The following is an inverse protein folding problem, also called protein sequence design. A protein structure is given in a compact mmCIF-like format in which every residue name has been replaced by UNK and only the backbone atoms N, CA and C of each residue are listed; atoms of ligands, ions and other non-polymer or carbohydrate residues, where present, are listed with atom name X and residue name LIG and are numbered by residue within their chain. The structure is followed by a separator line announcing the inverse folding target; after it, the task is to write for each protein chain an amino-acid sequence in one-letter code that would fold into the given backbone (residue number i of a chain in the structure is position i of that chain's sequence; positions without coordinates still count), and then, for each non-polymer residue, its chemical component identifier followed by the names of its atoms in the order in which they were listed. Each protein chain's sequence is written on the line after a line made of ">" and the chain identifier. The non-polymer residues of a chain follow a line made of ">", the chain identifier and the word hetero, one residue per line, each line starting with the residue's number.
data_IF_150733151785
#
_entry.id   IF_150733151785
#
_cell.length_a   1.000
_cell.length_b   1.000
_cell.length_c   1.000
_cell.angle_alpha   90.00
_cell.angle_beta   90.00
_cell.angle_gamma   90.00
#
_symmetry.space_group_name_H-M   'P 1'
#
loop_
_entity.id
_entity.type
_entity.pdbx_description
1 polymer ?
#
# COMPACT_ATOMS: atom_id res chain seq x y z
N UNK A 1 9.08 37.42 21.53
CA UNK A 1 9.84 38.46 21.85
C UNK A 1 11.49 37.53 21.98
N UNK A 2 12.08 38.11 21.60
CA UNK A 2 13.79 38.25 21.48
C UNK A 2 14.54 36.82 21.98
N UNK A 3 15.93 36.65 21.48
CA UNK A 3 16.51 37.50 20.72
C UNK A 3 17.84 36.19 19.93
N UNK A 4 18.40 37.11 18.88
CA UNK A 4 19.81 36.92 18.29
C UNK A 4 20.65 36.39 18.77
N UNK A 5 21.35 35.65 17.39
CA UNK A 5 22.92 36.05 16.92
C UNK A 5 23.92 35.64 17.72
N UNK A 6 24.79 35.72 16.87
CA UNK A 6 25.97 36.58 16.24
C UNK A 6 26.81 35.09 14.91
N UNK A 7 26.83 35.15 13.76
CA UNK A 7 27.94 36.12 13.28
C UNK A 7 29.15 35.97 13.25
N UNK A 8 30.19 35.51 12.17
CA UNK A 8 31.69 35.52 12.56
C UNK A 8 32.38 35.21 10.43
N UNK A 9 32.22 36.38 10.19
CA UNK A 9 33.07 36.53 9.09
C UNK A 9 34.70 37.05 9.21
N UNK A 10 35.57 36.88 8.49
CA UNK A 10 37.13 37.70 8.28
C UNK A 10 37.36 37.32 6.52
N UNK A 11 37.88 38.13 6.71
CA UNK A 11 38.64 38.69 5.26
C UNK A 11 39.92 39.52 5.50
N UNK A 12 40.79 39.21 4.22
CA UNK A 12 42.12 40.16 4.87
C UNK A 12 43.03 39.56 3.68
N UNK A 13 42.51 40.17 2.77
CA UNK A 13 42.97 40.87 1.56
C UNK A 13 45.06 40.57 1.37
N UNK A 14 45.73 40.31 0.27
CA UNK A 14 46.93 40.69 -0.36
C UNK A 14 48.43 40.50 -0.45
N UNK A 15 49.02 39.86 -1.15
CA UNK A 15 50.73 40.72 -1.31
C UNK A 15 50.78 40.14 -2.99
N UNK A 16 51.04 41.54 -3.59
CA UNK A 16 51.75 40.94 -5.60
C UNK A 16 53.07 41.22 -4.99
N UNK A 17 53.61 40.86 -6.12
CA UNK A 17 54.71 41.02 -7.10
C UNK A 17 55.99 40.05 -7.76
N UNK A 18 56.30 40.26 -8.90
CA UNK A 18 57.42 40.08 -9.39
C UNK A 18 57.06 39.11 -10.84
N UNK A 19 56.99 40.53 -11.73
CA UNK A 19 57.23 40.10 -12.95
C UNK A 19 59.16 40.37 -13.07
N UNK A 20 59.78 39.57 -14.01
CA UNK A 20 60.40 40.08 -15.65
C UNK A 20 60.44 38.94 -16.51
N UNK A 21 60.00 39.85 -17.70
CA UNK A 21 59.94 39.72 -19.09
C UNK A 21 61.20 39.58 -20.15
N UNK A 22 61.41 39.15 -21.26
CA UNK A 22 61.28 38.31 -22.08
C UNK A 22 62.17 37.74 -22.92
N UNK A 23 62.02 36.69 -23.56
CA UNK A 23 62.50 36.09 -24.61
C UNK A 23 62.06 35.43 -26.13
N UNK A 24 62.17 36.19 -26.99
CA UNK A 24 61.78 36.01 -28.59
C UNK A 24 61.15 35.21 -28.93
N UNK A 25 59.98 35.63 -29.92
CA UNK A 25 58.82 35.01 -30.70
C UNK A 25 59.51 33.93 -31.48
N UNK A 26 58.65 32.90 -31.79
CA UNK A 26 58.98 31.64 -32.80
C UNK A 26 57.46 31.98 -33.42
N UNK A 27 57.26 32.22 -34.55
CA UNK A 27 56.32 31.83 -35.41
C UNK A 27 55.80 30.75 -35.92
N UNK A 28 54.63 29.92 -35.41
CA UNK A 28 54.30 28.70 -35.85
C UNK A 28 52.72 29.01 -36.23
N UNK A 29 52.72 30.19 -36.86
CA UNK A 29 51.45 29.75 -37.70
C UNK A 29 51.49 29.07 -38.89
N UNK A 30 50.23 28.16 -38.92
CA UNK A 30 49.60 27.06 -39.57
C UNK A 30 48.69 26.09 -38.47
N UNK A 31 47.60 25.78 -38.55
CA UNK A 31 46.56 24.93 -38.48
C UNK A 31 45.47 24.99 -37.40
N UNK A 32 44.67 26.51 -36.89
CA UNK A 32 43.53 26.21 -36.17
C UNK A 32 42.56 26.08 -37.45
N UNK A 33 42.39 24.61 -36.80
CA UNK A 33 40.46 24.48 -38.08
C UNK A 33 39.64 25.67 -37.23
N UNK A 34 39.36 26.61 -38.61
CA UNK A 34 38.54 27.91 -37.60
C UNK A 34 37.24 26.96 -37.10
N UNK A 35 37.12 27.36 -35.79
CA UNK A 35 35.40 27.40 -35.42
C UNK A 35 34.92 27.96 -36.36
N UNK A 36 34.26 26.94 -37.31
CA UNK A 36 32.91 27.37 -37.93
C UNK A 36 31.52 27.41 -37.23
N UNK A 37 31.53 28.86 -36.42
CA UNK A 37 30.16 29.04 -36.28
C UNK A 37 29.21 28.73 -37.63
N UNK A 38 28.98 27.73 -37.75
CA UNK A 38 27.54 27.47 -38.42
C UNK A 38 26.64 28.49 -38.07
N UNK A 39 25.76 29.26 -38.58
CA UNK A 39 24.62 29.81 -38.79
C UNK A 39 23.29 29.00 -38.53
N UNK A 40 22.64 29.04 -37.62
CA UNK A 40 21.71 28.35 -37.97
C UNK A 40 21.24 27.29 -37.40
N UNK A 41 22.26 26.80 -36.31
CA UNK A 41 21.43 25.57 -35.35
C UNK A 41 20.88 26.82 -34.11
N UNK A 42 19.55 26.44 -33.93
CA UNK A 42 18.79 26.92 -32.67
C UNK A 42 18.29 25.65 -31.98
N UNK A 43 17.98 25.97 -30.41
CA UNK A 43 17.07 25.03 -29.44
C UNK A 43 16.32 25.55 -28.81
N UNK A 44 14.87 25.22 -28.52
CA UNK A 44 14.21 25.21 -27.43
C UNK A 44 13.62 24.21 -26.56
N UNK A 45 13.26 24.47 -25.28
CA UNK A 45 12.73 23.17 -24.66
C UNK A 45 11.70 23.49 -23.90
N UNK A 46 10.37 22.87 -23.74
CA UNK A 46 9.67 22.79 -23.03
C UNK A 46 9.95 21.95 -21.91
N UNK A 47 9.28 21.97 -20.28
CA UNK A 47 9.34 20.95 -19.51
C UNK A 47 8.50 20.87 -18.58
N UNK A 48 8.06 19.70 -18.32
CA UNK A 48 6.95 19.30 -17.06
C UNK A 48 7.33 18.42 -16.11
N UNK A 49 6.40 18.17 -15.46
CA UNK A 49 7.25 17.02 -14.28
C UNK A 49 7.74 15.97 -14.68
N UNK A 50 6.78 15.34 -15.62
CA UNK A 50 7.06 14.03 -16.57
C UNK A 50 7.27 14.17 -17.90
N UNK A 51 7.81 15.06 -18.31
CA UNK A 51 8.38 14.92 -19.61
C UNK A 51 9.13 16.42 -19.87
N UNK A 52 9.95 16.43 -20.95
CA UNK A 52 10.42 17.24 -21.37
C UNK A 52 10.71 17.38 -23.01
N UNK A 53 10.37 18.27 -23.92
CA UNK A 53 10.04 18.38 -25.07
C UNK A 53 11.19 19.28 -25.46
N UNK A 54 12.10 18.79 -26.17
CA UNK A 54 13.18 19.42 -26.79
C UNK A 54 13.46 19.81 -28.21
N UNK A 55 13.02 20.77 -28.99
CA UNK A 55 13.28 21.24 -30.37
C UNK A 55 14.47 21.75 -30.81
N UNK A 56 15.25 21.19 -31.82
CA UNK A 56 16.57 21.38 -32.51
C UNK A 56 15.77 21.74 -33.86
N UNK A 57 16.46 22.92 -34.14
CA UNK A 57 16.40 23.65 -35.72
C UNK A 57 18.17 23.71 -35.99
N UNK A 58 17.83 23.25 -37.48
CA UNK A 58 19.16 23.83 -38.05
C UNK A 58 19.78 22.13 -38.08
N UNK A 59 19.38 21.60 -37.50
CA UNK A 59 20.28 20.04 -37.14
C UNK A 59 19.52 19.02 -38.15
N UNK A 60 20.18 17.77 -38.60
CA UNK A 60 19.56 17.02 -39.39
C UNK A 60 20.11 15.43 -38.34
N UNK A 61 19.24 14.73 -37.81
CA UNK A 61 19.84 13.74 -36.99
C UNK A 61 19.62 12.82 -38.21
N UNK A 62 20.97 11.72 -37.88
CA UNK A 62 21.11 10.48 -38.94
C UNK A 62 20.60 9.69 -38.00
N UNK A 63 20.89 9.43 -36.41
CA UNK A 63 20.38 8.61 -35.87
C UNK A 63 20.15 8.95 -34.59
N UNK A 64 19.37 8.32 -33.13
CA UNK A 64 19.64 8.38 -31.83
C UNK A 64 19.67 7.22 -31.44
N UNK A 65 20.39 6.58 -30.35
CA UNK A 65 20.57 6.01 -29.86
C UNK A 65 20.84 5.87 -28.52
N UNK A 66 21.06 4.76 -27.32
CA UNK A 66 21.04 4.70 -26.10
C UNK A 66 22.75 4.81 -26.19
N UNK A 67 23.25 5.14 -24.78
CA UNK A 67 24.03 5.33 -24.55
C UNK A 67 24.78 4.56 -23.72
N UNK A 68 25.82 4.01 -23.12
CA UNK A 68 26.54 3.18 -22.36
C UNK A 68 25.60 2.79 -21.20
N UNK A 69 24.74 3.82 -20.80
CA UNK A 69 23.83 3.72 -19.57
C UNK A 69 22.23 4.20 -19.61
N UNK A 70 21.53 3.69 -19.01
CA UNK A 70 19.70 4.09 -19.15
C UNK A 70 19.87 5.48 -19.08
N UNK A 71 20.64 6.06 -18.78
CA UNK A 71 20.31 7.46 -18.49
C UNK A 71 20.73 8.48 -19.82
N UNK A 72 21.88 7.42 -20.59
CA UNK A 72 21.89 7.83 -21.73
C UNK A 72 21.30 8.26 -23.04
N UNK A 73 21.67 9.18 -23.53
CA UNK A 73 21.08 9.26 -25.06
C UNK A 73 22.31 9.35 -26.02
N UNK A 74 22.72 8.84 -27.41
CA UNK A 74 23.49 9.92 -27.54
C UNK A 74 22.50 10.27 -29.46
N UNK A 75 22.60 11.32 -29.75
CA UNK A 75 22.37 11.95 -30.90
C UNK A 75 23.43 11.96 -32.08
N UNK A 76 23.29 11.17 -33.31
CA UNK A 76 24.32 11.55 -34.34
C UNK A 76 23.49 12.02 -34.91
N UNK A 77 24.70 13.36 -35.88
CA UNK A 77 24.10 14.66 -37.10
C UNK A 77 24.47 14.09 -38.58
N UNK A 78 23.90 14.54 -39.40
CA UNK A 78 25.02 14.54 -41.06
C UNK A 78 25.72 15.69 -40.82
N UNK A 79 26.07 16.62 -39.88
CA UNK A 79 26.52 18.08 -40.26
C UNK A 79 27.24 17.71 -38.58
N UNK A 80 28.23 19.35 -38.95
CA UNK A 80 28.75 19.49 -37.45
C UNK A 80 28.25 20.66 -36.36
N UNK A 81 28.29 19.76 -35.17
CA UNK A 81 27.58 20.29 -34.26
C UNK A 81 28.25 21.67 -33.32
N UNK A 82 27.33 22.70 -33.46
CA UNK A 82 27.92 23.65 -32.85
C UNK A 82 28.29 22.94 -31.11
N UNK A 83 29.93 23.25 -30.72
CA UNK A 83 30.06 23.29 -29.20
C UNK A 83 29.29 23.70 -28.23
N UNK A 84 28.74 25.03 -28.53
CA UNK A 84 27.28 25.90 -27.44
C UNK A 84 26.20 25.03 -26.89
N UNK A 85 26.15 24.09 -28.02
CA UNK A 85 24.78 23.41 -28.09
C UNK A 85 24.41 22.42 -26.76
N UNK A 86 25.56 22.02 -26.18
CA UNK A 86 25.81 21.06 -25.08
C UNK A 86 25.74 21.80 -24.21
N UNK A 87 26.12 23.07 -23.62
CA UNK A 87 26.12 24.14 -22.76
C UNK A 87 24.59 24.17 -22.16
N UNK A 88 23.85 25.12 -23.44
CA UNK A 88 23.01 25.78 -23.77
C UNK A 88 21.75 24.22 -23.16
N UNK A 89 21.90 23.13 -23.16
CA UNK A 89 21.04 22.25 -23.31
C UNK A 89 20.87 21.92 -21.96
N UNK A 90 21.86 21.82 -21.06
CA UNK A 90 22.07 22.53 -19.66
C UNK A 90 21.54 23.12 -18.48
N UNK A 91 21.78 24.07 -19.20
CA UNK A 91 21.43 25.40 -19.14
C UNK A 91 19.68 25.62 -19.01
N UNK A 92 19.16 25.18 -19.97
CA UNK A 92 17.91 25.03 -20.74
C UNK A 92 16.98 24.06 -19.70
N UNK A 93 17.56 22.88 -19.31
CA UNK A 93 16.76 21.91 -19.00
C UNK A 93 17.39 21.42 -17.40
N UNK A 94 17.70 22.45 -16.37
CA UNK A 94 18.58 21.86 -15.26
C UNK A 94 18.05 20.59 -14.38
N UNK A 95 16.63 20.39 -14.56
CA UNK A 95 16.28 19.39 -13.69
C UNK A 95 15.81 18.31 -14.41
N UNK A 96 16.10 18.38 -15.38
CA UNK A 96 15.89 16.68 -16.63
C UNK A 96 17.40 16.71 -16.84
N UNK A 97 18.57 17.72 -17.44
CA UNK A 97 19.85 17.04 -17.56
C UNK A 97 21.13 17.62 -16.62
N UNK A 98 21.62 16.07 -16.49
CA UNK A 98 22.73 16.52 -15.74
C UNK A 98 24.03 16.58 -16.22
N UNK A 99 23.94 16.10 -17.47
CA UNK A 99 25.01 16.28 -18.66
C UNK A 99 24.94 16.14 -19.70
N UNK A 100 25.51 17.05 -20.44
CA UNK A 100 25.60 17.24 -22.26
C UNK A 100 26.83 17.00 -22.62
N UNK A 101 27.50 16.72 -23.91
CA UNK A 101 28.79 17.27 -24.88
C UNK A 101 28.89 16.62 -25.85
N UNK A 102 28.98 17.81 -26.38
CA UNK A 102 29.25 17.51 -27.93
C UNK A 102 30.76 17.04 -28.65
N UNK A 103 30.56 15.81 -29.39
CA UNK A 103 31.32 15.43 -30.45
C UNK A 103 31.76 16.41 -31.84
N UNK A 104 31.72 16.15 -32.50
CA UNK A 104 32.53 16.50 -34.22
C UNK A 104 30.47 16.06 -34.51
N UNK A 105 29.56 15.44 -34.89
CA UNK A 105 28.77 15.13 -35.18
C UNK A 105 28.26 14.73 -34.87
N UNK A 106 27.80 14.28 -32.92
CA UNK A 106 27.39 13.97 -32.01
C UNK A 106 27.04 14.71 -30.79
N UNK A 107 25.84 14.56 -30.16
CA UNK A 107 25.27 14.93 -28.90
C UNK A 107 25.09 14.24 -27.88
N UNK A 108 25.64 13.83 -26.75
CA UNK A 108 26.00 12.86 -25.97
C UNK A 108 24.87 13.55 -24.80
N UNK A 109 23.70 13.20 -24.42
CA UNK A 109 22.43 13.77 -23.31
C UNK A 109 22.81 13.01 -22.88
N UNK A 110 22.65 13.00 -20.92
CA UNK A 110 22.97 12.20 -19.80
C UNK A 110 21.86 12.84 -18.97
N UNK A 111 20.72 12.35 -19.01
CA UNK A 111 19.31 12.93 -17.99
C UNK A 111 19.88 12.35 -16.42
N UNK A 112 19.36 13.32 -15.63
CA UNK A 112 20.09 13.17 -13.81
C UNK A 112 18.59 11.63 -13.45
N UNK A 113 18.02 11.34 -13.98
CA UNK A 113 17.78 9.89 -14.10
C UNK A 113 17.00 8.82 -14.89
N UNK A 114 17.04 8.12 -15.08
CA UNK A 114 16.48 6.71 -16.47
C UNK A 114 15.17 7.32 -16.92
N UNK A 115 15.45 7.59 -17.74
CA UNK A 115 14.48 8.20 -19.15
C UNK A 115 14.49 7.52 -20.57
N UNK A 116 13.19 7.20 -21.10
CA UNK A 116 13.12 6.81 -22.30
C UNK A 116 13.19 8.03 -23.44
N UNK A 117 13.38 8.41 -24.51
CA UNK A 117 13.24 8.92 -25.59
C UNK A 117 12.26 8.45 -26.58
N UNK A 118 11.65 9.79 -27.17
CA UNK A 118 11.32 9.70 -28.38
C UNK A 118 11.69 10.48 -29.18
N UNK A 119 12.06 10.15 -30.52
CA UNK A 119 12.36 11.34 -31.54
C UNK A 119 11.22 11.72 -32.86
N UNK A 120 11.09 12.85 -33.17
CA UNK A 120 10.04 13.09 -34.21
C UNK A 120 10.72 14.20 -34.78
N UNK A 121 10.93 14.02 -36.60
CA UNK A 121 11.32 14.49 -37.51
C UNK A 121 10.63 15.74 -38.16
N UNK A 122 11.05 17.29 -37.90
CA UNK A 122 10.34 18.03 -38.72
C UNK A 122 11.16 18.65 -39.84
N UNK A 123 10.19 19.42 -40.69
CA UNK A 123 10.97 19.82 -41.78
C UNK A 123 12.63 20.70 -41.96
N UNK A 124 12.39 21.46 -40.81
CA UNK A 124 13.82 22.18 -40.20
C UNK A 124 14.67 21.31 -39.03
N UNK A 125 14.51 20.53 -38.88
CA UNK A 125 15.24 19.86 -37.56
C UNK A 125 14.59 18.41 -37.29
N UNK A 126 14.20 18.32 -35.33
CA UNK A 126 14.03 17.17 -34.87
C UNK A 126 13.45 17.91 -34.01
N UNK A 127 12.74 16.51 -32.88
CA UNK A 127 11.92 17.35 -31.85
C UNK A 127 12.77 15.90 -31.02
N UNK A 128 12.98 15.73 -30.09
CA UNK A 128 13.36 14.88 -28.86
C UNK A 128 12.20 15.34 -27.38
N UNK A 129 11.60 14.15 -27.55
CA UNK A 129 11.05 14.29 -25.72
C UNK A 129 11.30 12.95 -25.26
N UNK A 130 12.22 13.40 -23.84
CA UNK A 130 12.32 12.81 -22.89
C UNK A 130 11.10 12.55 -21.73
N UNK A 131 10.84 10.92 -21.43
CA UNK A 131 9.91 10.99 -20.60
C UNK A 131 10.68 10.03 -19.41
N UNK A 132 10.18 10.46 -18.41
CA UNK A 132 10.86 9.45 -17.08
C UNK A 132 10.74 8.18 -17.13
N UNK A 133 11.81 7.59 -17.05
CA UNK A 133 11.21 5.86 -16.75
C UNK A 133 10.96 5.67 -15.50
N UNK A 134 9.70 5.19 -15.36
CA UNK A 134 9.17 4.77 -14.37
C UNK A 134 9.21 3.65 -13.87
N UNK A 135 10.27 3.54 -12.76
CA UNK A 135 10.77 2.88 -12.24
C UNK A 135 9.97 1.41 -11.77
N UNK A 136 9.49 -0.07 -12.06
CA UNK A 136 8.88 -0.66 -11.93
C UNK A 136 9.18 -1.38 -10.39
N UNK A 137 10.41 -0.78 -9.84
CA UNK A 137 10.29 -1.51 -8.57
C UNK A 137 9.98 -0.38 -7.65
N UNK A 138 9.84 1.11 -7.76
CA UNK A 138 9.04 1.96 -7.50
C UNK A 138 7.96 1.81 -7.31
N UNK A 139 7.48 1.76 -8.42
CA UNK A 139 5.87 1.70 -8.14
C UNK A 139 4.93 0.12 -7.99
N UNK A 140 6.24 -0.41 -8.08
CA UNK A 140 5.64 -2.06 -6.87
C UNK A 140 5.67 -1.51 -5.33
N UNK A 141 6.63 -1.16 -5.09
CA UNK A 141 6.86 -0.67 -3.53
C UNK A 141 5.56 0.74 -3.04
N UNK A 142 5.64 1.04 -3.98
CA UNK A 142 4.21 2.41 -3.99
C UNK A 142 2.60 1.61 -3.62
N UNK A 143 2.69 0.87 -4.52
CA UNK A 143 1.37 -0.32 -4.55
C UNK A 143 1.30 -0.50 -3.34
N UNK A 144 2.37 -1.58 -3.16
CA UNK A 144 2.91 -2.81 -1.76
C UNK A 144 1.80 -1.26 -0.26
N UNK A 145 2.61 -0.47 -0.59
CA UNK A 145 2.62 0.57 0.39
C UNK A 145 0.68 0.77 0.65
N UNK A 146 0.23 1.61 -0.44
CA UNK A 146 -0.96 1.53 -0.89
C UNK A 146 -1.92 0.74 -0.35
N UNK A 147 -1.51 -0.77 -0.63
CA UNK A 147 -2.17 -1.75 -0.46
C UNK A 147 -2.40 -2.39 1.25
N UNK A 148 -1.30 -2.15 1.86
CA UNK A 148 -1.15 -1.96 3.05
C UNK A 148 -2.07 -1.05 4.02
N UNK A 149 -2.36 0.22 3.41
CA UNK A 149 -2.99 1.33 3.87
C UNK A 149 -4.28 1.14 3.96
N UNK A 150 -4.83 0.23 2.56
CA UNK A 150 -6.22 0.18 2.43
C UNK A 150 -6.47 -1.29 2.95
N UNK A 151 -5.97 -2.13 3.82
CA UNK A 151 -6.11 -3.27 4.25
C UNK A 151 -6.28 -2.47 5.84
N UNK A 152 -5.22 -1.34 6.46
CA UNK A 152 -5.36 -1.31 7.53
C UNK A 152 -6.43 -0.35 7.79
N UNK A 153 -7.07 0.45 6.89
CA UNK A 153 -8.27 1.22 6.90
C UNK A 153 -9.53 0.63 6.00
N UNK A 154 -9.52 -0.16 6.18
CA UNK A 154 -10.78 -1.67 5.88
C UNK A 154 -11.47 -1.52 4.72
N UNK A 155 -10.73 -1.26 3.66
CA UNK A 155 -11.37 -0.71 2.33
C UNK A 155 -10.78 -1.97 0.78
N UNK A 156 -12.02 -3.00 1.46
CA UNK A 156 -11.23 -4.43 1.18
C UNK A 156 -11.49 -4.26 -0.95
N UNK A 157 -12.41 -3.45 -1.33
CA UNK A 157 -12.45 -3.76 -2.43
C UNK A 157 -12.10 -2.71 -3.53
N UNK A 158 -10.88 -1.50 -3.06
CA UNK A 158 -9.96 -1.03 -3.56
C UNK A 158 -8.93 -1.84 -3.26
N UNK A 159 -8.73 -2.53 -2.12
CA UNK A 159 -7.38 -3.50 -1.57
C UNK A 159 -7.49 -4.03 -2.79
N UNK A 160 -8.35 -4.92 -3.51
CA UNK A 160 -8.35 -5.74 -4.10
C UNK A 160 -8.05 -5.83 -6.01
N UNK A 161 -8.68 -4.09 -5.97
CA UNK A 161 -7.35 -3.80 -7.18
C UNK A 161 -6.36 -3.34 -7.36
N UNK A 162 -5.87 -3.66 -6.32
CA UNK A 162 -4.33 -2.99 -6.11
C UNK A 162 -3.44 -4.44 -6.24
N UNK A 163 -4.36 -5.59 -5.27
CA UNK A 163 -3.66 -6.82 -5.49
C UNK A 163 -3.59 -7.28 -6.86
N UNK A 164 -5.03 -7.10 -7.60
CA UNK A 164 -5.06 -7.58 -9.07
C UNK A 164 -3.91 -7.08 -10.08
N UNK A 165 -3.45 -6.42 -9.39
CA UNK A 165 -2.72 -4.81 -10.31
C UNK A 165 -0.99 -5.35 -10.21
N UNK A 166 -0.82 -5.53 -8.41
CA UNK A 166 0.31 -5.90 -8.52
C UNK A 166 0.70 -7.98 -8.76
N UNK A 167 0.02 -8.76 -9.03
CA UNK A 167 -0.67 -9.82 -9.32
C UNK A 167 0.01 -9.97 -10.98
N UNK A 168 -0.63 -8.92 -11.47
CA UNK A 168 -0.60 -8.68 -13.13
C UNK A 168 1.18 -8.43 -13.34
N UNK A 169 1.71 -8.00 -12.42
CA UNK A 169 3.50 -7.34 -12.52
C UNK A 169 4.05 -8.74 -12.12
N UNK A 170 3.79 -9.97 -11.70
CA UNK A 170 5.11 -11.08 -11.46
C UNK A 170 5.45 -10.40 -10.00
N UNK A 171 4.83 -9.80 -9.14
CA UNK A 171 5.23 -9.67 -7.61
C UNK A 171 4.78 -11.03 -6.78
N UNK A 172 5.99 -12.06 -6.24
CA UNK A 172 6.03 -13.08 -5.51
C UNK A 172 4.46 -13.25 -5.05
N UNK A 173 4.01 -14.66 -5.04
CA UNK A 173 2.86 -15.28 -5.21
C UNK A 173 2.28 -15.17 -3.44
N UNK A 174 3.97 -15.53 -2.88
CA UNK A 174 4.17 -15.83 -1.12
C UNK A 174 3.13 -14.29 -0.46
N UNK A 175 3.65 -13.14 -0.97
CA UNK A 175 3.72 -12.14 -0.82
C UNK A 175 2.31 -11.53 -0.66
N UNK A 176 1.58 -12.06 -2.24
CA UNK A 176 0.38 -11.51 -2.69
C UNK A 176 -0.55 -12.23 -1.74
N UNK A 177 -0.39 -13.52 -1.76
CA UNK A 177 -1.23 -14.59 -0.83
C UNK A 177 -1.47 -13.83 0.55
N UNK A 178 -0.54 -13.40 1.19
CA UNK A 178 -0.56 -12.84 2.36
C UNK A 178 -1.51 -11.90 2.92
N UNK A 179 -1.07 -11.08 1.83
CA UNK A 179 -2.10 -9.96 1.39
C UNK A 179 -3.79 -10.02 1.54
N UNK A 180 -3.69 -10.87 0.71
CA UNK A 180 -4.91 -11.34 0.24
C UNK A 180 -5.82 -12.51 1.65
N UNK A 181 -4.81 -12.66 2.45
CA UNK A 181 -5.62 -13.67 3.31
C UNK A 181 -5.85 -12.33 4.44
N UNK A 182 -4.67 -11.10 4.39
CA UNK A 182 -5.34 -9.91 5.37
C UNK A 182 -6.55 -9.19 4.87
N UNK A 183 -7.13 -9.46 3.93
CA UNK A 183 -8.05 -8.19 2.93
C UNK A 183 -9.00 -9.23 3.54
N UNK A 184 -9.24 -10.84 3.42
CA UNK A 184 -10.39 -11.46 3.66
C UNK A 184 -11.04 -11.58 5.16
N UNK A 185 -9.59 -11.02 5.89
CA UNK A 185 -10.14 -10.96 7.32
C UNK A 185 -11.31 -9.48 7.30
N UNK A 186 -10.39 -8.65 6.46
CA UNK A 186 -11.47 -7.30 6.68
C UNK A 186 -12.68 -7.66 6.02
N UNK A 187 -12.94 -8.25 4.87
CA UNK A 187 -14.20 -8.53 4.86
C UNK A 187 -14.91 -9.25 6.05
N UNK A 188 -14.02 -10.10 6.60
CA UNK A 188 -15.08 -10.37 7.81
C UNK A 188 -15.35 -12.18 7.47
N UNK A 189 -13.82 -12.59 6.64
CA UNK A 189 -14.06 -13.86 6.25
C UNK A 189 -12.95 -14.67 6.70
N UNK A 190 -13.17 -14.95 7.97
CA UNK A 190 -11.96 -15.73 8.56
C UNK A 190 -11.51 -17.61 8.25
N UNK A 191 -12.52 -17.92 7.83
CA UNK A 191 -12.58 -19.15 7.04
C UNK A 191 -11.90 -19.09 5.86
N UNK A 192 -11.69 -18.22 4.75
CA UNK A 192 -11.35 -18.31 4.03
C UNK A 192 -10.00 -17.56 3.81
N UNK A 193 -9.37 -16.47 5.06
CA UNK A 193 -8.50 -16.09 5.31
C UNK A 193 -7.04 -17.59 6.22
N UNK A 194 -7.81 -17.94 6.73
CA UNK A 194 -7.31 -19.34 7.35
C UNK A 194 -7.32 -20.60 6.28
N UNK A 195 -7.43 -20.85 5.46
CA UNK A 195 -7.58 -21.73 4.05
C UNK A 195 -6.12 -21.05 3.24
N UNK A 196 -6.22 -19.60 2.93
CA UNK A 196 -5.09 -19.32 2.61
C UNK A 196 -3.80 -19.58 3.18
N UNK A 197 -3.36 -19.20 4.31
CA UNK A 197 -2.71 -19.53 5.27
C UNK A 197 -2.29 -20.45 5.68
N UNK A 198 -3.42 -21.07 5.66
CA UNK A 198 -3.06 -23.00 5.31
C UNK A 198 -2.35 -23.31 4.55
N UNK A 199 -2.72 -22.83 2.74
CA UNK A 199 -1.59 -23.03 1.68
C UNK A 199 -0.39 -22.66 2.15
N UNK A 200 -0.04 -21.53 2.31
CA UNK A 200 1.09 -20.81 2.52
C UNK A 200 2.05 -21.44 3.40
N UNK A 201 1.19 -22.04 4.63
CA UNK A 201 2.16 -22.87 6.04
C UNK A 201 3.06 -23.79 5.03
N UNK A 202 2.03 -24.37 3.56
CA UNK A 202 2.75 -25.91 2.99
C UNK A 202 4.13 -25.34 2.59
N UNK A 203 4.28 -23.95 1.66
CA UNK A 203 5.21 -23.29 0.68
C UNK A 203 6.15 -22.77 2.06
N UNK A 204 6.18 -22.46 2.92
CA UNK A 204 7.25 -21.26 3.94
C UNK A 204 6.73 -22.29 5.55
N UNK A 205 6.93 -23.73 5.57
CA UNK A 205 6.91 -23.83 6.96
C UNK A 205 7.09 -23.24 8.25
N UNK A 206 8.46 -22.76 7.96
CA UNK A 206 9.32 -22.32 9.06
C UNK A 206 8.96 -20.80 9.47
N UNK A 207 8.26 -19.90 8.52
CA UNK A 207 7.74 -18.50 8.88
C UNK A 207 7.06 -18.29 10.45
N UNK A 208 7.27 -18.10 11.22
CA UNK A 208 6.69 -18.03 12.91
C UNK A 208 6.24 -17.23 12.76
N UNK A 209 5.50 -15.87 11.69
CA UNK A 209 5.00 -14.86 11.75
C UNK A 209 3.74 -15.31 11.22
N UNK A 210 3.83 -16.05 10.32
CA UNK A 210 2.35 -17.39 9.68
C UNK A 210 1.93 -17.81 10.48
N UNK A 211 2.90 -18.93 10.98
CA UNK A 211 2.75 -19.69 12.07
C UNK A 211 1.42 -19.28 13.23
N UNK A 212 2.10 -18.04 13.85
CA UNK A 212 1.53 -17.39 14.66
C UNK A 212 -0.24 -16.89 14.53
N UNK A 213 0.13 -16.35 12.96
CA UNK A 213 -1.47 -15.93 12.30
C UNK A 213 -2.67 -17.30 12.46
N UNK A 214 -1.85 -17.92 11.70
CA UNK A 214 -2.68 -19.42 11.68
C UNK A 214 -2.89 -19.53 12.71
N UNK A 215 -2.17 -19.81 14.05
CA UNK A 215 -2.40 -20.32 15.24
C UNK A 215 -3.98 -19.44 15.79
N UNK A 216 -3.30 -18.30 15.91
CA UNK A 216 -4.37 -17.40 16.10
C UNK A 216 -6.26 -17.19 15.42
N UNK A 217 -5.88 -17.85 14.19
CA UNK A 217 -7.02 -17.32 13.66
C UNK A 217 -7.70 -19.16 13.91
N UNK A 218 -6.55 -20.27 14.34
CA UNK A 218 -7.56 -21.42 14.39
C UNK A 218 -7.81 -21.89 15.95
N UNK A 219 -7.32 -20.84 16.95
CA UNK A 219 -7.80 -20.47 17.99
C UNK A 219 -9.46 -19.80 18.05
N UNK A 220 -9.58 -18.97 17.18
CA UNK A 220 -10.90 -18.13 16.71
C UNK A 220 -12.25 -19.18 16.38
N UNK A 221 -11.57 -19.69 15.30
CA UNK A 221 -12.60 -21.00 14.67
C UNK A 221 -12.66 -22.24 15.03
N UNK A 222 -11.90 -22.39 16.77
CA UNK A 222 -11.98 -23.47 17.28
C UNK A 222 -13.24 -23.96 18.29
N UNK A 223 -13.78 -24.93 18.43
CA UNK A 223 -15.18 -25.77 19.44
C UNK A 223 -14.58 -25.16 20.86
N UNK A 224 -15.63 -24.35 21.57
CA UNK A 224 -15.63 -24.48 22.75
C UNK A 224 -16.45 -24.48 23.64
N UNK A 225 -16.28 -24.34 24.99
CA UNK A 225 -17.23 -24.58 26.61
C UNK A 225 -17.08 -23.32 27.11
N UNK A 226 -18.40 -22.49 27.42
CA UNK A 226 -18.68 -21.41 28.12
C UNK A 226 -19.36 -21.53 28.93
N UNK A 227 -18.87 -21.47 30.36
CA UNK A 227 -19.58 -22.33 31.73
C UNK A 227 -19.49 -20.36 32.40
N UNK A 228 -21.43 -20.15 32.07
CA UNK A 228 -21.08 -18.83 33.32
C UNK A 228 -22.12 -18.87 34.26
N UNK A 229 -21.52 -18.38 35.21
CA UNK A 229 -22.08 -18.84 36.96
C UNK A 229 -22.20 -17.53 37.31
N UNK A 230 -23.77 -16.90 37.79
CA UNK A 230 -23.71 -15.86 38.45
C UNK A 230 -24.86 -15.95 39.85
N UNK A 231 -24.50 -15.32 40.64
CA UNK A 231 -24.97 -15.25 42.06
C UNK A 231 -25.23 -14.09 42.41
N UNK A 232 -26.76 -13.66 42.96
CA UNK A 232 -26.79 -12.45 43.85
C UNK A 232 -27.69 -12.72 44.54
N UNK A 233 -27.36 -12.32 46.39
CA UNK A 233 -28.43 -12.47 47.33
C UNK A 233 -28.50 -10.68 47.79
N UNK A 234 -29.75 -10.41 47.75
CA UNK A 234 -30.21 -9.32 48.57
C UNK A 234 -30.73 -9.89 50.02
N UNK A 235 -29.62 -8.85 50.95
CA UNK A 235 -30.40 -8.74 52.63
C UNK A 235 -31.42 -8.66 52.57
N UNK A 236 -32.10 -9.72 53.07
CA UNK A 236 -34.10 -9.54 53.34
C UNK A 236 -34.63 -9.78 52.02
N UNK A 237 -33.98 -9.60 50.91
CA UNK A 237 -35.04 -9.88 49.53
C UNK A 237 -34.50 -11.23 48.72
N UNK A 238 -34.39 -10.89 47.43
CA UNK A 238 -34.42 -12.11 46.62
C UNK A 238 -33.36 -12.68 46.64
N UNK A 239 -33.18 -14.01 46.49
CA UNK A 239 -31.76 -14.83 45.85
C UNK A 239 -32.12 -15.45 44.67
N UNK A 240 -30.72 -15.05 43.71
CA UNK A 240 -30.96 -15.50 42.34
C UNK A 240 -29.54 -16.13 42.09
N UNK A 241 -29.81 -17.43 41.69
CA UNK A 241 -28.81 -17.84 40.87
C UNK A 241 -28.84 -18.07 39.54
N UNK A 242 -27.96 -17.83 38.50
CA UNK A 242 -28.08 -18.40 37.18
C UNK A 242 -26.82 -18.98 36.53
N UNK A 243 -27.20 -20.21 36.29
CA UNK A 243 -26.06 -20.68 35.37
C UNK A 243 -26.62 -20.91 33.79
N UNK A 244 -25.38 -20.66 33.50
CA UNK A 244 -25.96 -20.51 31.34
C UNK A 244 -24.33 -21.44 31.31
N UNK A 245 -24.87 -22.50 30.59
CA UNK A 245 -23.78 -23.30 29.92
C UNK A 245 -24.15 -23.66 28.16
N UNK A 246 -22.58 -23.01 27.72
CA UNK A 246 -22.86 -22.68 25.70
C UNK A 246 -21.85 -23.24 25.41
N UNK A 247 -22.12 -24.44 24.64
CA UNK A 247 -20.93 -25.13 23.59
C UNK A 247 -21.15 -24.63 22.27
N UNK A 248 -20.10 -24.89 21.39
CA UNK A 248 -20.34 -24.65 19.96
C UNK A 248 -19.07 -25.73 19.87
N UNK A 249 -19.43 -26.40 18.52
CA UNK A 249 -19.08 -27.43 17.87
C UNK A 249 -18.90 -26.85 16.77
N UNK A 250 -17.11 -26.51 15.97
CA UNK A 250 -16.95 -26.92 14.41
C UNK A 250 -17.15 -27.98 13.96
N UNK A 251 -18.28 -27.91 12.96
CA UNK A 251 -18.34 -29.22 11.84
C UNK A 251 -17.51 -28.63 10.79
N UNK A 252 -17.15 -27.91 10.43
CA UNK A 252 -16.19 -26.97 9.51
C UNK A 252 -15.87 -26.07 9.73
N UNK A 253 -14.76 -25.17 8.75
CA UNK A 253 -14.42 -23.94 8.82
C UNK A 253 -15.89 -22.83 9.23
N UNK A 254 -16.36 -23.18 8.57
CA UNK A 254 -17.71 -22.57 8.09
C UNK A 254 -19.28 -22.70 8.82
N UNK A 255 -19.35 -24.18 9.36
CA UNK A 255 -20.36 -24.86 10.08
C UNK A 255 -19.92 -24.76 11.49
N UNK A 256 -20.99 -24.94 12.13
CA UNK A 256 -20.57 -24.75 13.53
C UNK A 256 -22.26 -25.48 14.28
N UNK A 257 -22.55 -26.32 14.86
CA UNK A 257 -23.23 -26.88 16.26
C UNK A 257 -23.04 -25.50 17.35
N UNK A 258 -24.49 -25.98 17.94
CA UNK A 258 -24.09 -25.08 19.10
C UNK A 258 -25.32 -25.41 20.22
N UNK A 259 -25.06 -25.37 21.10
CA UNK A 259 -26.05 -26.27 22.51
C UNK A 259 -25.83 -24.72 23.47
N UNK A 260 -26.99 -24.35 24.40
CA UNK A 260 -26.92 -23.37 25.01
C UNK A 260 -28.03 -24.25 26.24
N UNK A 261 -27.68 -24.43 27.05
CA UNK A 261 -28.48 -24.88 28.61
C UNK A 261 -28.23 -23.24 29.53
N UNK A 262 -29.56 -23.12 29.84
CA UNK A 262 -29.70 -22.13 30.96
C UNK A 262 -30.53 -22.48 31.93
N UNK A 263 -30.29 -22.18 33.35
CA UNK A 263 -30.73 -22.47 34.37
C UNK A 263 -30.56 -21.62 35.43
N UNK A 264 -31.99 -20.81 35.85
CA UNK A 264 -32.33 -19.96 36.34
C UNK A 264 -33.21 -19.58 37.51
N UNK A 265 -32.64 -19.86 38.93
CA UNK A 265 -33.13 -20.40 40.25
C UNK A 265 -33.40 -19.12 41.11
N UNK A 266 -34.51 -18.86 41.10
CA UNK A 266 -35.26 -17.77 42.19
C UNK A 266 -35.74 -18.31 43.40
N UNK A 267 -35.45 -17.27 44.18
CA UNK A 267 -36.17 -17.89 45.84
C UNK A 267 -36.07 -16.65 46.49
N UNK A 268 -37.73 -16.24 46.89
CA UNK A 268 -37.86 -14.86 47.13
C UNK A 268 -38.43 -15.64 48.96
N UNK A 269 -38.03 -14.83 49.98
CA UNK A 269 -38.71 -15.19 51.24
C UNK A 269 -40.36 -14.28 51.53
N UNK A 270 -40.36 -13.62 50.48
CA UNK A 270 -41.89 -13.35 50.67
C UNK A 270 -42.31 -12.78 49.31
N UNK A 271 -42.90 -12.87 48.24
CA UNK A 271 -43.78 -12.79 46.97
C UNK A 271 -45.24 -12.57 47.33
N UNK A 272 -45.86 -11.44 46.96
CA UNK A 272 -47.16 -10.97 46.83
C UNK A 272 -47.98 -11.93 45.91
N UNK A 273 -48.93 -12.85 45.98
CA UNK A 273 -49.23 -13.79 44.85
C UNK A 273 -50.55 -12.69 44.79
N UNK A 274 -51.28 -12.87 42.86
CA UNK A 274 -52.13 -12.01 42.62
C UNK A 274 -53.18 -12.62 43.15
N UNK A 275 -53.68 -13.39 44.11
CA UNK A 275 -54.62 -14.12 45.07
C UNK A 275 -54.32 -13.04 46.48
N UNK A 276 -53.61 -12.11 46.42
CA UNK A 276 -53.26 -11.49 47.53
C UNK A 276 -52.58 -12.11 48.88
N UNK A 277 -51.97 -13.52 48.72
CA UNK A 277 -51.41 -13.90 49.61
C UNK A 277 -49.72 -13.97 49.34
N UNK A 278 -49.40 -13.71 50.60
CA UNK A 278 -48.05 -13.40 50.87
C UNK A 278 -47.43 -14.83 51.18
N UNK A 279 -46.38 -15.55 50.47
CA UNK A 279 -45.71 -17.05 50.51
C UNK A 279 -44.56 -16.45 49.88
N UNK A 280 -43.66 -17.82 50.56
CA UNK A 280 -42.29 -18.25 49.94
C UNK A 280 -42.66 -18.89 48.48
N UNK A 281 -41.63 -18.15 48.19
CA UNK A 281 -41.76 -18.76 46.29
C UNK A 281 -39.93 -18.87 45.92
N UNK A 282 -40.08 -19.93 45.35
CA UNK A 282 -39.02 -20.53 45.48
C UNK A 282 -39.26 -21.05 43.31
N UNK A 283 -38.66 -21.01 42.60
CA UNK A 283 -38.97 -21.58 41.29
C UNK A 283 -37.49 -21.73 40.86
N UNK A 284 -37.29 -22.82 39.55
CA UNK A 284 -36.11 -23.39 39.13
C UNK A 284 -36.36 -23.27 37.52
N UNK A 285 -36.68 -22.32 36.19
CA UNK A 285 -36.55 -22.41 35.44
C UNK A 285 -35.27 -22.79 34.20
N UNK A 286 -35.17 -24.09 33.38
CA UNK A 286 -34.14 -24.27 32.56
C UNK A 286 -34.85 -24.02 31.18
N UNK A 287 -33.78 -23.37 30.40
CA UNK A 287 -34.07 -23.56 28.84
C UNK A 287 -33.14 -23.87 28.01
N UNK A 288 -33.00 -25.19 27.23
CA UNK A 288 -32.38 -25.55 26.08
C UNK A 288 -32.56 -24.86 25.07
N UNK A 289 -31.01 -24.50 24.43
CA UNK A 289 -31.55 -24.31 22.76
C UNK A 289 -30.21 -25.38 22.04
N UNK A 290 -30.66 -25.73 21.01
CA UNK A 290 -29.59 -26.53 20.18
C UNK A 290 -30.07 -25.95 18.50
N UNK A 291 -28.78 -25.69 18.33
CA UNK A 291 -28.65 -25.02 16.71
C UNK A 291 -27.68 -25.46 15.86
N UNK A 292 -27.65 -25.08 15.01
CA UNK A 292 -26.79 -24.88 13.60
C UNK A 292 -26.15 -23.59 13.25
N UNK A 293 -25.13 -23.02 12.73
CA UNK A 293 -24.91 -22.07 12.08
C UNK A 293 -24.07 -22.01 11.06
N UNK A 294 -23.84 -21.20 9.96
CA UNK A 294 -23.45 -21.59 8.60
C UNK A 294 -23.22 -19.98 8.23
N UNK A 295 -21.49 -20.00 8.24
CA UNK A 295 -20.97 -18.93 7.27
C UNK A 295 -20.89 -18.70 5.71
N UNK A 296 -21.59 -17.80 5.42
CA UNK A 296 -21.40 -17.56 4.19
C UNK A 296 -20.34 -17.05 3.42
N UNK A 297 -19.35 -16.45 4.49
CA UNK A 297 -18.08 -15.28 4.03
C UNK A 297 -18.70 -14.19 4.04
N UNK A 298 -17.64 -13.41 4.12
CA UNK A 298 -17.92 -11.99 3.83
C UNK A 298 -19.25 -11.66 4.63
N UNK A 299 -19.07 -11.67 5.76
CA UNK A 299 -19.79 -11.36 7.57
C UNK A 299 -21.37 -11.95 6.95
N UNK A 300 -21.55 -12.96 6.32
CA UNK A 300 -22.68 -13.29 5.98
C UNK A 300 -22.81 -14.54 7.05
N UNK A 301 -24.36 -14.89 8.06
CA UNK A 301 -24.04 -16.15 8.35
C UNK A 301 -25.93 -16.53 8.56
N UNK A 302 -25.97 -17.86 8.84
CA UNK A 302 -26.92 -18.40 8.85
C UNK A 302 -27.41 -19.23 9.94
N UNK A 303 -28.42 -18.69 10.70
CA UNK A 303 -28.82 -19.90 12.20
C UNK A 303 -29.88 -20.41 12.03
N UNK A 304 -30.55 -21.39 12.50
CA UNK A 304 -31.38 -22.46 12.97
C UNK A 304 -31.36 -22.69 14.20
N UNK A 305 -32.09 -22.81 15.46
CA UNK A 305 -32.38 -23.32 16.50
C UNK A 305 -33.43 -23.80 17.26
N UNK A 306 -33.40 -24.98 17.78
CA UNK A 306 -34.55 -25.94 18.45
C UNK A 306 -34.62 -25.10 19.90
N UNK A 307 -35.57 -24.29 20.41
CA UNK A 307 -35.48 -23.91 22.03
C UNK A 307 -36.73 -24.86 22.76
N UNK A 308 -36.79 -25.24 24.02
CA UNK A 308 -37.34 -25.64 24.61
C UNK A 308 -37.30 -25.28 26.25
N UNK A 309 -38.32 -24.96 26.96
CA UNK A 309 -38.12 -24.09 28.07
C UNK A 309 -39.36 -24.51 28.99
N UNK A 310 -39.34 -24.05 30.11
CA UNK A 310 -41.27 -24.80 30.94
C UNK A 310 -42.76 -23.79 30.00
N UNK A 311 -43.15 -25.09 29.54
CA UNK A 311 -44.18 -24.35 28.74
C UNK A 311 -44.26 -23.69 27.26
N UNK A 312 -42.47 -24.38 26.56
CA UNK A 312 -42.63 -23.57 25.39
C UNK A 312 -41.80 -24.00 24.65
N UNK A 313 -41.96 -24.50 23.90
CA UNK A 313 -41.18 -25.20 22.48
C UNK A 313 -41.30 -24.23 21.37
N UNK A 314 -40.10 -24.24 20.70
CA UNK A 314 -40.28 -23.01 19.38
C UNK A 314 -38.88 -23.46 18.57
N UNK A 315 -38.63 -22.82 17.29
CA UNK A 315 -37.91 -22.79 16.22
C UNK A 315 -37.24 -21.92 16.01
N UNK A 316 -36.04 -21.41 15.48
CA UNK A 316 -35.84 -19.78 15.31
C UNK A 316 -34.99 -19.94 14.12
N UNK A 317 -35.09 -19.52 13.11
CA UNK A 317 -34.24 -19.04 12.22
C UNK A 317 -33.46 -17.02 11.98
N UNK A 318 -32.34 -17.07 11.75
CA UNK A 318 -32.08 -15.82 11.93
C UNK A 318 -30.73 -16.03 10.71
N UNK A 319 -31.06 -14.95 9.94
CA UNK A 319 -29.89 -14.55 8.56
C UNK A 319 -29.19 -13.39 9.26
N UNK A 320 -27.69 -12.76 9.69
CA UNK A 320 -27.37 -11.97 10.20
C UNK A 320 -26.73 -11.64 8.66
N UNK A 321 -26.18 -10.26 8.54
CA UNK A 321 -25.27 -9.96 7.61
C UNK A 321 -24.67 -8.38 8.22
N UNK A 322 -23.31 -8.69 8.26
CA UNK A 322 -22.54 -7.77 8.85
C UNK A 322 -21.77 -6.63 7.46
N UNK A 323 -21.97 -5.52 7.03
CA UNK A 323 -21.62 -5.28 6.10
C UNK A 323 -20.42 -4.34 6.83
N UNK A 324 -19.40 -4.55 5.81
CA UNK A 324 -17.95 -2.84 6.15
C UNK A 324 -18.21 -2.18 6.39
N UNK A 325 -18.23 -1.60 7.80
CA UNK A 325 -18.42 0.12 8.21
C UNK A 325 -17.27 0.58 7.23
N UNK A 326 -18.23 1.15 6.26
CA UNK A 326 -17.58 2.11 5.29
C UNK A 326 -17.78 3.50 6.39
N UNK A 327 -16.81 3.99 7.09
CA UNK A 327 -16.85 5.01 7.95
C UNK A 327 -16.31 6.41 7.20
N UNK A 328 -17.26 7.13 6.44
CA UNK A 328 -17.39 8.38 6.11
C UNK A 328 -17.89 9.00 7.39
N UNK A 329 -16.54 9.93 8.11
CA UNK A 329 -17.01 10.70 8.54
C UNK A 329 -16.58 11.92 7.35
N UNK A 330 -17.82 12.87 7.21
CA UNK A 330 -18.19 14.26 6.90
C UNK A 330 -17.36 15.16 7.96
N UNK A 331 -16.36 15.73 8.03
CA UNK A 331 -16.49 17.04 8.90
C UNK A 331 -16.37 18.15 7.84
#
# INVERSE_FOLDING_TARGET
>A
MRSQAVLGIWVLTIACAGFPAPVAAADLRKNNPASAQSPGQSMTAEATSGAAVIQFQGLNLERAEGGSSPEETVLRFKQPTDPKLAEDLAKILPGWIDYASTGYDSLLIRAKRKASYAVTETPDGFTLRLTWAVDANEVTRTNLQRLRFLIATRQPDKARGILNDLRRRSVEPDVLDRLEADILLTENDPAAALERLDALAMSDPDDKALLRARSDLRLRLRSHVEVNARHQSIKQGDRQSHLRIATESATSLRGRITAQIETVHLKDDVLLRTDGAAGKFDSTRSRIAIGFAQDQGAGREWRASLVAGPGTIGARAQYQWLLPQSHWRLR
#
